data_IF_720216467300
#
_entry.id   IF_720216467300
#
_cell.length_a   1.000
_cell.length_b   1.000
_cell.length_c   1.000
_cell.angle_alpha   90.00
_cell.angle_beta   90.00
_cell.angle_gamma   90.00
#
_symmetry.space_group_name_H-M   'P 1'
#
loop_
_entity.id
_entity.type
_entity.pdbx_description
1 polymer ?
#
# COMPACT_ATOMS: atom_id res chain seq x y z
N UNK A 1 -3.69 18.23 -7.34
CA UNK A 1 -3.85 16.93 -6.83
C UNK A 1 -3.42 16.33 -5.59
N UNK A 2 -4.30 15.37 -4.94
CA UNK A 2 -4.15 15.42 -3.79
C UNK A 2 -3.21 13.81 -3.04
N UNK A 3 -2.39 14.48 -2.04
CA UNK A 3 -1.60 13.19 -1.67
C UNK A 3 -2.58 12.04 -1.46
N UNK A 4 -3.73 11.92 -1.10
CA UNK A 4 -4.09 10.90 -0.73
C UNK A 4 -4.71 10.29 -2.09
N UNK A 5 -4.71 10.48 -3.49
CA UNK A 5 -5.18 10.13 -4.44
C UNK A 5 -3.57 8.58 -4.55
N UNK A 6 -2.75 10.12 -4.43
CA UNK A 6 -1.25 8.93 -4.45
C UNK A 6 -1.19 7.34 -3.31
N UNK A 7 -1.78 7.33 -2.34
CA UNK A 7 -1.62 6.31 -1.42
C UNK A 7 -2.86 5.61 -2.31
N UNK A 8 -3.87 6.09 -2.83
CA UNK A 8 -5.19 5.19 -3.10
C UNK A 8 -4.73 4.22 -4.47
N UNK A 9 -3.57 5.00 -4.86
CA UNK A 9 -3.43 4.01 -6.61
C UNK A 9 -2.38 3.56 -6.03
N UNK A 10 -1.36 3.61 -5.05
CA UNK A 10 -0.33 2.53 -4.59
C UNK A 10 -0.89 1.54 -4.04
N UNK A 11 -1.88 1.98 -2.95
CA UNK A 11 -3.08 0.68 -2.58
C UNK A 11 -3.83 -0.34 -3.31
N UNK A 12 -4.17 0.28 -4.75
CA UNK A 12 -4.91 -0.42 -5.19
C UNK A 12 -3.94 -1.34 -6.40
N UNK A 13 -2.92 -0.75 -6.65
CA UNK A 13 -1.79 -1.32 -7.43
C UNK A 13 -1.34 -2.54 -6.51
N UNK A 14 -1.03 -2.33 -5.28
CA UNK A 14 -0.93 -3.24 -4.23
C UNK A 14 -1.56 -4.63 -4.02
N UNK A 15 -3.01 -4.27 -4.17
CA UNK A 15 -3.72 -5.27 -4.19
C UNK A 15 -3.62 -6.45 -5.74
N UNK A 16 -3.49 -5.87 -6.73
CA UNK A 16 -2.99 -6.62 -8.00
C UNK A 16 -1.83 -7.28 -7.27
N UNK A 17 -0.37 -6.40 -7.36
CA UNK A 17 0.32 -6.98 -7.12
C UNK A 17 0.45 -8.55 -6.38
N UNK A 18 -0.61 -8.43 -4.81
CA UNK A 18 -0.42 -9.33 -4.15
C UNK A 18 -0.77 -10.43 -5.07
N UNK A 19 -1.88 -10.64 -5.71
CA UNK A 19 -2.69 -11.84 -6.48
C UNK A 19 -1.44 -12.02 -6.57
N UNK A 20 -0.63 -11.28 -7.85
CA UNK A 20 0.40 -12.24 -8.43
C UNK A 20 1.26 -12.67 -7.83
N UNK A 21 1.28 -12.30 -6.15
CA UNK A 21 2.60 -12.49 -5.70
C UNK A 21 2.40 -12.45 -4.21
N UNK A 22 1.71 -13.58 -3.58
CA UNK A 22 0.95 -13.55 -2.38
C UNK A 22 2.41 -12.86 -0.99
N UNK A 23 3.21 -13.23 -1.38
CA UNK A 23 4.48 -13.03 -0.46
C UNK A 23 4.90 -11.70 -0.40
N UNK A 24 4.07 -10.91 -1.19
CA UNK A 24 5.07 -9.45 -1.86
C UNK A 24 5.01 -8.43 -0.26
N UNK A 25 6.20 -7.60 0.11
CA UNK A 25 5.96 -6.98 0.82
C UNK A 25 5.47 -5.77 0.59
N UNK A 26 5.15 -4.94 1.83
CA UNK A 26 4.47 -3.64 1.25
C UNK A 26 5.91 -2.43 1.29
N UNK A 27 6.34 -2.78 1.91
CA UNK A 27 7.52 -1.52 2.29
C UNK A 27 8.40 -1.46 1.03
N UNK A 28 8.86 -2.55 0.50
CA UNK A 28 9.19 -2.24 -1.06
C UNK A 28 8.82 -2.06 -2.00
N UNK A 29 7.67 -2.32 -2.17
CA UNK A 29 6.23 -1.72 -2.82
C UNK A 29 6.79 -0.88 -3.24
N UNK A 30 6.41 0.14 -1.98
CA UNK A 30 6.17 1.95 -1.39
C UNK A 30 7.15 2.23 -2.28
N UNK A 31 9.08 1.82 -1.72
CA UNK A 31 10.04 2.65 -1.70
C UNK A 31 10.22 2.43 -3.39
N UNK A 32 10.07 1.73 -4.25
CA UNK A 32 10.07 1.86 -5.64
C UNK A 32 8.93 2.77 -6.30
N UNK A 33 7.66 3.26 -5.38
CA UNK A 33 7.40 4.50 -6.01
C UNK A 33 7.29 5.31 -5.10
N UNK A 34 8.29 5.64 -4.54
CA UNK A 34 8.53 6.78 -3.77
C UNK A 34 7.33 7.74 -2.78
N UNK A 35 7.03 6.19 -1.97
CA UNK A 35 5.81 6.35 -1.35
C UNK A 35 6.08 6.32 0.20
N UNK A 36 6.21 7.23 1.05
CA UNK A 36 6.35 7.27 2.25
C UNK A 36 5.58 5.95 3.17
N UNK A 37 6.04 4.97 3.40
CA UNK A 37 5.57 3.88 4.23
C UNK A 37 4.58 4.39 5.27
N UNK A 38 5.26 5.10 6.02
CA UNK A 38 4.59 5.56 7.29
C UNK A 38 3.24 6.66 7.45
N UNK A 39 3.38 7.20 5.85
CA UNK A 39 2.54 8.18 5.79
C UNK A 39 1.31 7.11 4.60
N UNK A 40 2.00 6.49 4.06
CA UNK A 40 0.46 5.60 3.98
C UNK A 40 0.06 4.72 4.87
N UNK A 41 0.80 4.57 6.20
CA UNK A 41 0.06 3.82 6.87
C UNK A 41 -0.72 4.33 7.73
N UNK A 42 -0.18 5.38 8.01
CA UNK A 42 -1.28 6.73 8.66
C UNK A 42 -2.70 6.27 7.98
N UNK A 43 -2.59 6.53 6.81
CA UNK A 43 -3.38 6.74 5.37
C UNK A 43 -4.43 5.33 5.44
N UNK A 44 -3.53 4.66 5.53
CA UNK A 44 -4.76 2.70 5.54
C UNK A 44 -5.23 2.61 7.20
N UNK A 45 -4.89 3.23 7.86
CA UNK A 45 -5.28 3.11 9.28
C UNK A 45 -6.76 3.99 9.17
N UNK A 46 -6.47 5.18 8.70
CA UNK A 46 -7.73 6.26 8.48
C UNK A 46 -8.84 5.75 7.86
N UNK A 47 -8.71 5.11 7.01
CA UNK A 47 -9.70 4.27 5.87
C UNK A 47 -9.93 3.12 6.25
N UNK A 48 -9.31 2.27 7.56
CA UNK A 48 -9.65 1.02 7.48
C UNK A 48 -9.03 0.20 6.83
N UNK A 49 -7.94 0.14 6.29
CA UNK A 49 -7.48 -0.77 5.08
C UNK A 49 -6.02 -1.28 6.36
N UNK A 50 -6.47 -2.58 6.21
CA UNK A 50 -4.88 -3.15 6.84
C UNK A 50 -4.49 -4.36 5.72
N UNK A 51 -3.11 -4.05 5.47
CA UNK A 51 -2.53 -5.49 4.69
C UNK A 51 -1.89 -6.81 5.64
N UNK A 52 -3.55 -7.40 5.71
CA UNK A 52 -3.18 -8.83 6.27
C UNK A 52 -2.49 -9.80 5.26
N UNK A 53 -1.22 -10.27 6.12
CA UNK A 53 -0.66 -11.10 5.77
C UNK A 53 -1.19 -12.69 6.05
N UNK A 54 -1.64 -13.33 5.13
CA UNK A 54 -2.63 -14.36 4.80
C UNK A 54 -2.09 -15.30 6.16
N UNK A 55 -2.80 -15.63 6.82
CA UNK A 55 -2.32 -16.65 8.02
C UNK A 55 -2.16 -17.98 7.67
#
# INVERSE_FOLDING_TARGET
MRATERYERAWNAFQIHLNHNPKASLIPFLKERHVNHRSMHRWMSEKGYSVRLAK
#
